data_IF_910523542492
#
_entry.id   IF_910523542492
#
_cell.length_a   1.000
_cell.length_b   1.000
_cell.length_c   1.000
_cell.angle_alpha   90.00
_cell.angle_beta   90.00
_cell.angle_gamma   90.00
#
_symmetry.space_group_name_H-M   'P 1'
#
loop_
_entity.id
_entity.type
_entity.pdbx_description
1 polymer ?
#
# COMPACT_ATOMS: atom_id res chain seq x y z
N UNK A 1 -51.37 -40.49 -33.16
CA UNK A 1 -50.84 -40.89 -31.78
C UNK A 1 -49.93 -41.96 -31.34
N UNK A 2 -48.72 -42.04 -30.85
CA UNK A 2 -48.07 -42.72 -30.82
C UNK A 2 -47.01 -43.47 -32.04
N UNK A 3 -45.55 -42.81 -32.27
CA UNK A 3 -44.43 -43.52 -31.09
C UNK A 3 -43.73 -43.38 -31.73
N UNK A 4 -42.22 -43.20 -30.50
CA UNK A 4 -40.98 -42.59 -30.56
C UNK A 4 -40.19 -44.21 -31.74
N UNK A 5 -39.45 -43.54 -32.62
CA UNK A 5 -38.31 -44.73 -32.67
C UNK A 5 -36.73 -43.87 -33.00
N UNK A 6 -35.66 -44.48 -32.08
CA UNK A 6 -34.36 -43.83 -31.97
C UNK A 6 -33.41 -44.11 -33.19
N UNK A 7 -32.94 -43.52 -33.56
CA UNK A 7 -31.73 -43.95 -34.46
C UNK A 7 -30.27 -43.36 -33.93
N UNK A 8 -29.60 -44.32 -33.81
CA UNK A 8 -28.03 -44.86 -33.28
C UNK A 8 -27.45 -44.03 -34.32
N UNK A 9 -26.59 -43.04 -34.73
CA UNK A 9 -26.08 -42.88 -35.72
C UNK A 9 -24.47 -43.50 -35.13
N UNK A 10 -23.79 -44.17 -35.68
CA UNK A 10 -22.05 -44.49 -35.32
C UNK A 10 -21.59 -43.49 -36.22
N UNK A 11 -20.88 -42.97 -35.26
CA UNK A 11 -19.98 -42.25 -36.20
C UNK A 11 -18.25 -42.88 -36.03
N UNK A 12 -17.53 -43.18 -36.84
CA UNK A 12 -16.56 -43.66 -36.98
C UNK A 12 -15.22 -42.72 -36.42
N UNK A 13 -14.18 -43.13 -35.42
CA UNK A 13 -13.20 -42.44 -34.93
C UNK A 13 -12.43 -42.26 -36.05
N UNK A 14 -11.90 -41.59 -37.22
CA UNK A 14 -10.58 -41.85 -37.92
C UNK A 14 -9.58 -41.26 -37.08
N UNK A 15 -9.00 -42.12 -36.85
CA UNK A 15 -7.39 -41.61 -35.76
C UNK A 15 -6.72 -41.03 -37.18
N UNK A 16 -6.95 -39.40 -37.61
CA UNK A 16 -5.93 -38.80 -37.64
C UNK A 16 -4.47 -38.61 -36.90
N UNK A 17 -3.40 -39.01 -37.00
CA UNK A 17 -2.16 -38.74 -36.85
C UNK A 17 -1.96 -36.84 -37.08
N UNK A 18 -2.20 -36.33 -36.46
CA UNK A 18 -1.80 -34.96 -36.30
C UNK A 18 -0.25 -34.73 -35.66
N UNK A 19 0.58 -34.87 -36.13
CA UNK A 19 1.66 -34.62 -36.16
C UNK A 19 1.70 -32.90 -35.35
N UNK A 20 1.86 -32.67 -33.69
CA UNK A 20 2.04 -31.57 -32.92
C UNK A 20 3.92 -31.35 -33.18
N UNK A 21 3.90 -30.17 -34.38
CA UNK A 21 4.67 -29.45 -34.59
C UNK A 21 5.11 -28.27 -33.20
N UNK A 22 5.93 -29.22 -32.20
CA UNK A 22 5.94 -28.54 -31.05
C UNK A 22 6.81 -27.13 -31.77
N UNK A 23 6.25 -25.99 -31.64
CA UNK A 23 7.01 -24.33 -32.16
C UNK A 23 6.94 -24.14 -30.89
N UNK A 24 8.01 -24.03 -29.71
CA UNK A 24 8.53 -23.80 -28.51
C UNK A 24 8.50 -21.95 -28.75
N UNK A 25 7.35 -21.54 -28.82
CA UNK A 25 7.62 -19.89 -28.56
C UNK A 25 8.46 -19.73 -27.40
N UNK A 26 10.06 -19.36 -27.83
CA UNK A 26 11.12 -18.89 -26.82
C UNK A 26 10.38 -17.50 -26.53
N UNK A 27 9.47 -17.04 -25.29
CA UNK A 27 9.47 -16.09 -24.54
C UNK A 27 10.44 -15.14 -24.64
N UNK A 28 11.03 -14.21 -25.04
CA UNK A 28 12.37 -13.19 -25.40
C UNK A 28 12.39 -12.69 -24.01
N UNK A 29 13.00 -13.13 -23.53
CA UNK A 29 13.81 -13.15 -21.54
C UNK A 29 13.95 -11.67 -21.62
N UNK A 30 13.13 -10.84 -21.23
CA UNK A 30 13.09 -9.34 -20.84
C UNK A 30 14.12 -9.74 -19.02
N UNK A 31 15.49 -9.96 -19.31
CA UNK A 31 16.40 -10.13 -18.24
C UNK A 31 15.73 -9.21 -16.90
N UNK A 32 14.71 -9.64 -15.49
CA UNK A 32 14.41 -9.12 -14.36
C UNK A 32 15.62 -9.36 -13.61
N UNK A 33 16.60 -8.48 -13.69
CA UNK A 33 17.44 -8.12 -12.91
C UNK A 33 17.46 -8.69 -11.14
N UNK A 34 17.32 -9.96 -11.13
CA UNK A 34 17.12 -10.48 -9.59
C UNK A 34 18.37 -10.01 -9.55
N UNK A 35 18.47 -8.60 -8.78
CA UNK A 35 19.56 -8.35 -8.40
C UNK A 35 20.01 -8.94 -6.80
N UNK A 36 20.39 -10.02 -6.72
CA UNK A 36 21.61 -10.72 -5.81
C UNK A 36 23.06 -9.96 -6.11
N UNK A 37 22.64 -8.93 -6.25
CA UNK A 37 24.38 -7.52 -5.37
C UNK A 37 24.77 -8.32 -4.11
N UNK A 38 25.94 -9.05 -4.29
CA UNK A 38 27.01 -9.53 -3.09
C UNK A 38 27.20 -8.00 -2.41
N UNK A 39 25.88 -7.50 -1.84
CA UNK A 39 26.25 -6.65 -0.44
C UNK A 39 27.15 -6.79 0.40
N UNK A 40 27.83 -5.91 0.91
CA UNK A 40 29.30 -6.15 2.25
C UNK A 40 27.96 -6.36 2.74
N UNK A 41 28.07 -7.37 3.77
CA UNK A 41 27.11 -7.63 5.09
C UNK A 41 26.90 -6.50 6.26
N UNK A 42 25.35 -6.36 6.40
CA UNK A 42 25.30 -5.31 7.25
C UNK A 42 25.78 -5.30 8.79
N UNK A 43 26.28 -4.52 9.19
CA UNK A 43 26.96 -4.80 10.75
C UNK A 43 25.36 -4.24 11.50
N UNK A 44 24.72 -4.79 12.22
CA UNK A 44 23.90 -4.19 12.93
C UNK A 44 24.56 -3.81 14.32
N UNK A 45 23.92 -2.59 14.89
CA UNK A 45 24.79 -2.09 15.45
C UNK A 45 24.09 -2.21 17.16
N UNK A 46 22.80 -2.84 17.15
CA UNK A 46 22.11 -3.44 17.96
C UNK A 46 20.94 -4.50 17.59
N UNK A 47 20.82 -5.34 18.76
CA UNK A 47 19.79 -6.39 18.33
C UNK A 47 18.81 -7.17 19.57
N UNK A 48 17.49 -7.27 19.01
CA UNK A 48 16.58 -7.49 20.62
C UNK A 48 17.61 -9.36 20.99
N UNK A 49 17.59 -9.01 22.43
CA UNK A 49 18.23 -10.93 22.90
C UNK A 49 17.00 -11.09 23.37
N UNK A 50 15.90 -10.71 23.59
CA UNK A 50 14.65 -11.80 24.64
C UNK A 50 13.67 -10.77 23.79
N UNK A 51 12.02 -11.21 24.10
CA UNK A 51 11.30 -10.39 23.98
C UNK A 51 11.15 -9.31 25.50
N UNK A 52 10.08 -8.13 24.57
CA UNK A 52 9.99 -6.83 25.91
C UNK A 52 9.87 -5.95 24.59
N UNK A 53 9.67 -4.91 25.63
CA UNK A 53 9.11 -3.20 25.14
C UNK A 53 10.38 -3.07 24.34
N UNK A 54 10.07 -1.64 23.10
CA UNK A 54 11.20 -1.36 22.82
C UNK A 54 11.49 -0.27 23.50
N UNK A 55 11.27 0.12 24.41
CA UNK A 55 11.55 1.33 25.60
C UNK A 55 12.62 0.47 26.40
N UNK A 56 12.40 -0.38 26.48
CA UNK A 56 13.37 -1.23 27.64
C UNK A 56 14.51 -1.67 27.56
N UNK A 57 15.65 -0.94 27.87
CA UNK A 57 17.28 -1.08 27.39
C UNK A 57 17.42 -2.58 27.62
N UNK A 58 17.08 -3.58 28.45
CA UNK A 58 17.08 -5.07 28.31
C UNK A 58 16.53 -5.77 27.52
N UNK A 59 15.61 -5.61 26.77
CA UNK A 59 15.47 -6.19 25.63
C UNK A 59 16.42 -6.25 24.18
N UNK A 60 17.34 -5.56 24.39
CA UNK A 60 18.61 -5.12 23.40
C UNK A 60 20.42 -5.71 23.96
N UNK A 61 20.79 -5.97 22.90
CA UNK A 61 22.27 -6.24 23.12
C UNK A 61 22.66 -4.94 21.71
N UNK A 62 23.56 -4.28 22.84
CA UNK A 62 24.18 -3.93 24.03
C UNK A 62 22.90 -3.16 24.68
N UNK A 63 22.88 -3.82 25.88
CA UNK A 63 21.70 -3.19 27.09
C UNK A 63 21.46 -2.01 26.63
N UNK A 64 21.19 -1.03 26.03
CA UNK A 64 20.99 0.54 25.31
C UNK A 64 19.56 0.47 24.64
N UNK A 65 18.59 1.47 24.36
CA UNK A 65 17.58 1.40 24.07
C UNK A 65 17.98 1.74 22.39
N UNK A 66 17.59 1.63 21.03
CA UNK A 66 17.81 1.94 19.68
C UNK A 66 17.71 3.75 19.54
N UNK A 67 19.15 4.28 18.70
CA UNK A 67 19.08 5.48 18.97
C UNK A 67 19.39 6.11 17.29
N UNK A 68 19.38 7.63 17.21
CA UNK A 68 19.67 8.06 15.60
C UNK A 68 20.75 7.84 15.07
N UNK A 69 20.45 6.83 13.72
CA UNK A 69 21.99 6.17 12.96
C UNK A 69 21.75 4.65 13.03
N UNK A 70 20.62 4.07 14.22
CA UNK A 70 21.27 2.79 14.55
C UNK A 70 20.58 1.40 13.14
N UNK A 71 21.56 0.61 13.06
CA UNK A 71 20.89 -0.55 12.46
C UNK A 71 20.28 -1.49 13.38
N UNK A 72 18.97 -1.58 13.34
CA UNK A 72 18.27 -2.69 14.12
C UNK A 72 18.06 -3.92 13.36
N UNK A 73 18.73 -5.16 14.60
CA UNK A 73 17.76 -6.38 14.34
C UNK A 73 16.76 -6.55 15.20
N UNK A 74 15.24 -6.99 14.96
CA UNK A 74 14.45 -7.87 15.36
C UNK A 74 14.53 -8.82 15.36
N UNK A 75 15.65 -9.91 16.34
CA UNK A 75 16.20 -10.83 15.89
C UNK A 75 15.41 -12.07 15.75
N UNK A 76 15.70 -12.91 14.84
CA UNK A 76 14.82 -14.47 15.17
C UNK A 76 14.27 -14.65 16.26
N UNK A 77 13.17 -15.18 17.00
CA UNK A 77 12.15 -15.53 17.84
C UNK A 77 12.71 -15.20 18.83
N UNK A 78 12.82 -13.46 18.74
CA UNK A 78 12.02 -12.60 19.56
C UNK A 78 11.08 -11.51 18.99
N UNK A 79 9.90 -11.38 20.31
CA UNK A 79 8.60 -10.18 20.17
C UNK A 79 9.32 -9.12 20.81
N UNK A 80 9.31 -8.35 19.90
CA UNK A 80 9.27 -7.06 20.41
C UNK A 80 8.46 -5.78 20.52
N UNK A 81 7.62 -5.29 21.35
CA UNK A 81 6.69 -4.22 21.33
C UNK A 81 7.14 -2.84 21.15
N UNK A 82 6.74 -2.20 20.13
CA UNK A 82 7.14 -0.79 19.74
C UNK A 82 6.20 0.41 20.31
N UNK A 83 6.88 0.55 22.00
CA UNK A 83 5.91 1.59 22.82
C UNK A 83 6.00 3.10 22.88
N UNK A 84 6.65 3.60 21.97
CA UNK A 84 7.22 4.74 22.04
C UNK A 84 6.85 5.44 20.67
N UNK A 85 6.74 6.51 20.86
CA UNK A 85 6.70 7.91 19.96
C UNK A 85 8.17 9.05 20.12
N UNK A 86 9.40 8.24 19.14
CA UNK A 86 10.59 8.40 18.99
C UNK A 86 10.56 9.74 17.94
N UNK A 87 11.59 10.53 18.41
CA UNK A 87 12.18 11.67 17.20
C UNK A 87 13.57 11.43 16.45
N UNK A 88 14.06 9.83 16.93
CA UNK A 88 15.42 9.05 16.75
C UNK A 88 14.87 8.73 15.53
N UNK A 89 15.86 9.22 14.14
CA UNK A 89 15.85 9.18 13.36
C UNK A 89 16.36 7.23 12.62
N UNK A 90 16.46 6.24 12.63
CA UNK A 90 16.86 4.82 12.41
C UNK A 90 17.48 4.98 10.70
N UNK A 91 18.13 3.98 10.93
CA UNK A 91 19.02 3.79 9.31
C UNK A 91 18.07 3.11 8.70
N UNK A 92 18.29 1.87 9.80
CA UNK A 92 17.45 0.33 9.12
C UNK A 92 16.81 -0.31 10.56
N UNK A 93 15.58 -1.14 10.25
CA UNK A 93 14.95 -1.84 10.83
C UNK A 93 15.11 -2.96 10.23
N UNK A 94 15.81 -4.76 10.62
CA UNK A 94 15.56 -5.65 9.92
C UNK A 94 14.48 -6.04 11.01
N UNK A 95 13.28 -7.11 10.22
CA UNK A 95 12.21 -7.56 11.31
C UNK A 95 12.68 -8.91 10.73
N UNK A 96 13.20 -9.81 11.52
CA UNK A 96 13.59 -11.32 11.28
C UNK A 96 12.78 -11.93 12.74
N UNK A 97 12.23 -11.56 13.35
CA UNK A 97 11.60 -11.93 14.61
C UNK A 97 10.25 -11.33 14.29
N UNK A 98 9.37 -11.00 15.76
CA UNK A 98 8.47 -10.15 15.34
C UNK A 98 7.99 -8.52 16.07
N UNK A 99 7.65 -8.16 15.55
CA UNK A 99 8.18 -5.76 15.79
C UNK A 99 6.09 -5.52 15.60
N UNK A 100 5.83 -5.44 16.94
CA UNK A 100 4.84 -5.30 16.98
C UNK A 100 4.16 -3.86 17.83
N UNK A 101 3.51 -3.40 16.81
CA UNK A 101 3.02 -1.74 17.24
C UNK A 101 2.39 -2.22 18.56
N UNK A 102 2.40 -0.91 19.36
CA UNK A 102 1.51 -0.60 20.58
C UNK A 102 0.17 -0.31 20.25
N UNK A 103 -0.30 -0.75 20.93
CA UNK A 103 -2.49 -0.17 20.50
C UNK A 103 -2.58 0.43 21.80
N UNK A 104 -2.09 0.92 22.61
CA UNK A 104 -2.40 1.57 24.22
C UNK A 104 -1.87 3.22 24.14
N UNK A 105 -1.34 3.48 23.19
CA UNK A 105 -0.56 4.48 23.12
C UNK A 105 -0.23 5.25 21.40
N UNK A 106 -0.25 6.08 21.50
CA UNK A 106 0.47 6.72 20.02
C UNK A 106 1.50 6.59 19.65
N UNK A 107 2.33 5.98 18.82
CA UNK A 107 3.65 5.30 18.15
C UNK A 107 4.59 5.82 16.88
N UNK A 108 5.17 6.48 17.24
CA UNK A 108 6.10 7.12 15.93
C UNK A 108 7.45 6.56 15.73
N UNK A 109 7.71 5.75 14.41
CA UNK A 109 9.02 5.31 13.90
C UNK A 109 9.80 6.38 12.90
N UNK A 110 10.57 7.01 13.31
CA UNK A 110 11.15 7.67 12.07
C UNK A 110 12.22 6.28 11.28
N UNK A 111 12.29 6.07 10.37
CA UNK A 111 13.42 5.03 9.68
C UNK A 111 13.65 5.44 8.37
N UNK A 112 14.75 5.13 7.71
CA UNK A 112 14.80 4.93 6.17
C UNK A 112 14.41 3.93 5.82
N UNK A 113 15.10 2.79 6.16
CA UNK A 113 14.36 1.31 5.72
C UNK A 113 13.81 0.39 6.88
N UNK A 114 12.87 0.19 6.63
CA UNK A 114 11.90 -0.96 7.43
C UNK A 114 11.89 -2.26 6.71
N UNK A 115 12.24 -3.12 6.78
CA UNK A 115 12.65 -4.60 6.24
C UNK A 115 12.37 -5.67 7.09
N UNK A 116 11.24 -6.53 6.21
CA UNK A 116 10.67 -7.83 7.20
C UNK A 116 11.08 -8.76 6.15
N UNK A 117 12.14 -9.36 6.67
CA UNK A 117 12.55 -10.67 6.12
C UNK A 117 13.21 -12.10 6.54
N UNK A 118 12.65 -13.01 5.95
CA UNK A 118 13.26 -14.10 6.60
C UNK A 118 14.91 -14.49 5.73
N UNK A 119 15.78 -13.44 6.80
CA UNK A 119 17.36 -13.93 6.23
C UNK A 119 17.92 -13.20 7.11
N UNK A 120 19.09 -13.89 7.37
CA UNK A 120 20.26 -13.17 8.56
C UNK A 120 21.31 -12.20 7.88
N UNK A 121 21.19 -12.60 6.31
CA UNK A 121 21.40 -11.51 5.11
C UNK A 121 20.81 -10.07 5.06
N UNK A 122 21.52 -9.07 5.18
CA UNK A 122 20.51 -8.27 4.48
C UNK A 122 21.22 -7.12 4.28
N UNK A 123 20.46 -6.11 2.98
CA UNK A 123 20.98 -5.00 2.12
C UNK A 123 20.29 -3.86 2.49
N UNK A 124 20.84 -2.44 2.39
CA UNK A 124 20.20 -1.19 2.84
C UNK A 124 19.20 -1.02 1.21
N UNK A 125 18.62 -2.20 0.09
CA UNK A 125 18.16 -1.81 -0.58
C UNK A 125 16.63 -1.61 -0.40
N UNK A 126 16.05 -0.89 -0.49
CA UNK A 126 14.05 -0.73 -0.53
C UNK A 126 13.40 -1.44 -1.40
N UNK A 127 13.91 -2.51 -2.05
CA UNK A 127 13.46 -3.46 -3.08
C UNK A 127 14.04 -4.75 -2.92
N UNK A 128 15.31 -4.85 -3.04
CA UNK A 128 15.68 -6.31 -3.22
C UNK A 128 15.35 -6.64 -1.99
N UNK A 129 14.99 -8.41 -2.18
CA UNK A 129 14.50 -9.27 -0.95
C UNK A 129 15.97 -9.96 -1.01
N UNK A 130 16.37 -10.30 -0.42
CA UNK A 130 17.91 -11.42 0.75
C UNK A 130 16.66 -12.30 1.25
N UNK A 131 16.90 -13.57 0.17
CA UNK A 131 16.22 -15.36 0.39
C UNK A 131 17.66 -16.16 1.06
N UNK A 132 17.32 -16.60 1.87
CA UNK A 132 18.16 -18.04 2.57
C UNK A 132 18.05 -19.27 1.44
N UNK A 133 17.88 -19.26 0.32
CA UNK A 133 18.09 -20.06 -1.10
C UNK A 133 16.77 -20.24 -1.27
N UNK A 134 16.59 -20.74 -2.59
CA UNK A 134 15.57 -20.89 -3.22
C UNK A 134 15.21 -22.53 -3.81
N UNK A 135 14.34 -22.91 -4.02
CA UNK A 135 13.79 -24.16 -4.61
C UNK A 135 14.40 -24.15 -6.52
N UNK A 136 14.40 -25.16 -7.11
CA UNK A 136 14.64 -25.13 -8.47
C UNK A 136 13.92 -24.07 -9.32
N UNK A 137 12.95 -24.25 -8.39
CA UNK A 137 11.54 -23.10 -9.22
C UNK A 137 11.88 -21.43 -9.09
N UNK A 138 12.79 -20.99 -8.27
CA UNK A 138 12.97 -19.86 -7.65
C UNK A 138 12.53 -19.07 -6.65
N UNK A 139 11.50 -20.47 -5.91
CA UNK A 139 10.64 -20.20 -5.10
C UNK A 139 11.25 -20.02 -3.50
N UNK A 140 11.64 -19.21 -2.45
CA UNK A 140 12.22 -19.20 -1.34
C UNK A 140 11.68 -20.30 -0.82
N UNK A 141 12.78 -21.20 0.03
CA UNK A 141 12.48 -22.43 0.66
C UNK A 141 11.65 -22.00 2.12
N UNK A 142 11.16 -22.74 2.42
CA UNK A 142 10.04 -22.65 3.83
C UNK A 142 10.97 -21.88 5.19
N UNK A 143 10.03 -21.24 6.19
CA UNK A 143 10.73 -20.17 7.04
C UNK A 143 11.41 -20.73 7.99
N UNK A 144 12.64 -20.92 8.66
CA UNK A 144 13.72 -21.40 9.08
C UNK A 144 13.04 -21.33 10.81
N UNK A 145 12.10 -22.42 11.37
CA UNK A 145 11.49 -22.40 12.35
C UNK A 145 9.81 -22.21 12.22
N UNK A 146 9.70 -22.05 10.94
CA UNK A 146 8.28 -22.44 10.97
C UNK A 146 7.12 -21.26 11.54
N UNK A 147 7.68 -20.23 11.88
CA UNK A 147 6.89 -18.80 12.00
C UNK A 147 7.81 -17.98 11.60
N UNK A 148 6.89 -16.89 10.45
CA UNK A 148 7.80 -15.99 9.43
C UNK A 148 7.82 -14.56 9.99
N UNK A 149 8.43 -14.07 9.88
CA UNK A 149 9.16 -13.30 10.24
C UNK A 149 7.34 -11.70 10.36
N UNK A 150 7.36 -10.99 11.10
CA UNK A 150 6.57 -10.98 11.37
C UNK A 150 6.49 -8.63 11.68
N UNK A 151 5.89 -8.12 11.16
CA UNK A 151 5.65 -6.69 11.38
C UNK A 151 3.90 -6.61 11.70
N UNK A 152 3.82 -6.32 12.68
CA UNK A 152 1.87 -5.99 12.84
C UNK A 152 2.36 -4.60 13.24
N UNK A 153 0.90 -3.95 12.83
CA UNK A 153 0.50 -2.48 12.74
C UNK A 153 -0.78 -2.78 13.12
N UNK A 154 -1.02 -3.32 14.30
CA UNK A 154 -2.49 -4.14 14.47
C UNK A 154 -2.75 -5.17 14.06
N UNK A 155 -3.44 -6.13 13.71
CA UNK A 155 -4.46 -6.79 13.46
C UNK A 155 -5.94 -6.72 12.97
N UNK A 156 -6.38 -7.51 12.05
CA UNK A 156 -7.64 -6.94 11.19
C UNK A 156 -8.51 -7.43 12.51
N UNK A 157 -8.68 -8.34 12.99
CA UNK A 157 -9.29 -8.81 14.61
C UNK A 157 -9.01 -7.79 16.00
N UNK A 158 -7.81 -7.10 15.44
CA UNK A 158 -7.88 -6.14 16.76
C UNK A 158 -6.78 -4.80 16.32
N UNK A 159 -7.61 -3.89 15.70
CA UNK A 159 -6.70 -3.11 14.95
C UNK A 159 -6.12 -2.04 15.78
N UNK A 160 -5.52 -0.86 15.71
CA UNK A 160 -4.88 -0.06 16.26
C UNK A 160 -6.18 0.89 16.56
N UNK A 161 -6.79 1.12 17.77
CA UNK A 161 -7.78 1.88 17.87
C UNK A 161 -8.12 3.34 18.15
N UNK A 162 -8.99 3.56 18.06
CA UNK A 162 -9.16 5.07 17.42
C UNK A 162 -8.79 6.23 17.83
N UNK A 163 -8.49 6.14 19.37
CA UNK A 163 -7.86 7.33 19.99
C UNK A 163 -6.85 7.38 20.13
N UNK A 164 -5.39 5.83 19.26
CA UNK A 164 -4.40 5.72 19.56
C UNK A 164 -4.23 6.27 17.64
N UNK A 165 -2.32 6.70 17.40
CA UNK A 165 -1.94 6.98 16.16
C UNK A 165 -1.01 6.01 15.96
N UNK A 166 -0.35 5.02 15.10
CA UNK A 166 1.04 4.22 14.72
C UNK A 166 1.58 4.69 13.51
N UNK A 167 2.69 5.73 13.80
CA UNK A 167 2.66 6.25 12.55
C UNK A 167 4.13 5.46 12.55
N UNK A 168 4.77 5.67 11.31
CA UNK A 168 5.37 5.03 10.49
C UNK A 168 6.22 5.97 9.42
N UNK A 169 7.19 6.89 9.70
CA UNK A 169 7.96 7.97 8.63
C UNK A 169 9.30 7.85 8.18
N UNK A 170 9.25 7.41 6.91
CA UNK A 170 10.31 7.26 5.80
C UNK A 170 10.99 8.37 5.41
N UNK A 171 12.55 8.42 6.25
CA UNK A 171 13.25 9.36 5.98
C UNK A 171 14.80 9.09 5.00
N UNK A 172 15.07 9.52 3.61
CA UNK A 172 15.75 9.51 3.17
C UNK A 172 16.76 9.99 4.00
N UNK A 173 18.09 9.49 3.96
CA UNK A 173 19.54 9.93 4.68
C UNK A 173 20.27 10.02 3.58
N UNK A 174 21.43 10.89 3.35
CA UNK A 174 22.74 11.10 2.57
C UNK A 174 23.63 9.33 2.53
N UNK A 175 23.54 9.84 1.49
CA UNK A 175 24.59 8.45 1.20
C UNK A 175 23.99 7.01 1.22
N UNK A 176 22.40 7.14 0.73
CA UNK A 176 21.54 5.65 0.40
C UNK A 176 21.49 6.46 -1.42
N UNK A 177 20.63 5.31 -2.13
CA UNK A 177 20.24 5.54 -2.99
C UNK A 177 19.20 6.33 -2.89
N UNK A 178 18.40 7.12 -3.42
CA UNK A 178 17.51 7.89 -3.58
C UNK A 178 16.56 7.13 -4.59
N UNK A 179 16.61 6.63 -5.35
CA UNK A 179 15.48 5.62 -6.17
C UNK A 179 15.38 4.21 -5.66
N UNK A 180 15.96 3.87 -4.46
CA UNK A 180 15.41 2.26 -3.70
C UNK A 180 15.61 2.94 -2.83
N UNK A 181 15.86 3.96 -1.46
CA UNK A 181 15.56 4.40 -0.13
C UNK A 181 15.19 5.80 0.00
N UNK A 182 14.18 6.21 0.97
CA UNK A 182 14.01 4.91 1.57
C UNK A 182 12.82 4.18 1.59
N UNK A 183 12.18 3.24 2.71
CA UNK A 183 11.21 2.15 1.97
C UNK A 183 10.66 1.35 3.42
N UNK A 184 9.41 1.18 3.08
CA UNK A 184 8.71 -0.23 4.10
C UNK A 184 8.68 -1.22 3.01
N UNK A 185 9.33 -2.56 3.69
CA UNK A 185 9.59 -3.63 2.47
C UNK A 185 8.92 -5.04 3.69
N UNK A 186 8.26 -5.73 2.78
CA UNK A 186 7.91 -6.94 3.26
C UNK A 186 8.70 -8.09 2.20
N UNK A 187 9.66 -9.33 2.27
CA UNK A 187 9.90 -9.75 1.68
C UNK A 187 9.63 -11.35 2.21
N UNK A 188 9.05 -12.58 1.48
CA UNK A 188 8.85 -13.77 2.23
C UNK A 188 8.86 -13.91 3.79
N UNK A 189 7.93 -13.03 4.03
CA UNK A 189 7.59 -12.47 5.30
C UNK A 189 6.22 -11.78 5.84
N UNK A 190 5.80 -11.47 6.96
CA UNK A 190 4.52 -11.52 7.46
C UNK A 190 3.94 -9.59 7.24
N UNK A 191 3.61 -9.00 6.89
CA UNK A 191 3.15 -7.42 7.28
C UNK A 191 1.74 -7.36 7.35
N UNK A 192 1.22 -6.84 8.43
CA UNK A 192 -0.17 -6.51 8.99
C UNK A 192 0.07 -4.85 9.33
N UNK A 193 -0.74 -4.23 8.37
CA UNK A 193 -1.50 -2.62 8.78
C UNK A 193 -2.65 -2.52 8.74
N UNK A 194 -3.19 -2.29 10.28
CA UNK A 194 -4.32 -2.00 10.43
C UNK A 194 -4.95 -1.22 11.53
N UNK A 195 -5.61 0.28 10.90
CA UNK A 195 -6.31 1.33 11.64
C UNK A 195 -7.66 0.58 11.71
N UNK A 196 -8.61 2.00 12.56
CA UNK A 196 -9.89 2.06 13.27
C UNK A 196 -10.80 1.96 11.94
N UNK A 197 -12.04 1.15 11.94
CA UNK A 197 -12.75 0.80 11.13
C UNK A 197 -13.56 2.12 10.78
N UNK A 198 -13.70 2.01 9.24
CA UNK A 198 -14.92 3.23 8.72
C UNK A 198 -16.00 2.14 7.98
N UNK A 199 -17.33 2.39 8.57
CA UNK A 199 -18.49 1.45 7.80
C UNK A 199 -18.46 2.20 6.29
N UNK A 200 -17.74 3.41 6.10
CA UNK A 200 -17.86 3.82 4.43
C UNK A 200 -16.60 4.77 4.45
N UNK A 201 -15.59 4.80 3.72
CA UNK A 201 -14.39 5.54 3.67
C UNK A 201 -14.83 6.86 2.59
N UNK A 202 -15.88 6.43 1.30
CA UNK A 202 -16.41 7.67 0.34
C UNK A 202 -18.26 7.72 0.57
N UNK A 203 -19.05 8.80 0.62
CA UNK A 203 -20.19 8.78 0.26
C UNK A 203 -20.48 9.78 -1.09
N UNK A 204 -21.63 9.77 -1.16
CA UNK A 204 -22.08 10.76 -2.32
C UNK A 204 -22.83 11.87 -1.42
N UNK A 205 -22.97 13.31 -2.06
CA UNK A 205 -23.53 14.46 -1.06
C UNK A 205 -24.79 14.52 -1.36
N UNK A 206 -25.63 13.98 0.19
CA UNK A 206 -27.09 14.31 0.13
C UNK A 206 -27.83 15.03 -0.71
N UNK A 207 -27.47 16.75 -0.63
CA UNK A 207 -27.83 17.83 -1.50
C UNK A 207 -26.39 18.52 -1.99
N UNK A 208 -26.90 19.41 -2.90
CA UNK A 208 -26.50 20.11 -3.65
C UNK A 208 -25.95 21.43 -2.91
N UNK A 209 -24.60 21.53 -2.84
CA UNK A 209 -23.70 22.87 -2.25
C UNK A 209 -23.27 24.04 -3.46
N UNK A 210 -23.23 25.25 -2.40
CA UNK A 210 -23.22 26.26 -2.97
C UNK A 210 -21.74 26.68 -2.35
N UNK A 211 -21.10 28.20 -3.44
CA UNK A 211 -19.82 28.29 -2.99
C UNK A 211 -20.11 29.66 -1.71
N UNK A 212 -19.23 29.39 -0.88
CA UNK A 212 -19.72 30.02 0.60
C UNK A 212 -20.67 29.11 1.48
N UNK A 213 -20.78 27.56 1.42
CA UNK A 213 -21.39 27.07 2.40
C UNK A 213 -20.27 26.48 2.96
N UNK A 214 -20.53 26.03 4.39
CA UNK A 214 -19.60 25.16 5.40
C UNK A 214 -20.17 23.88 5.86
N UNK A 215 -21.49 23.88 5.36
CA UNK A 215 -22.23 22.69 5.72
C UNK A 215 -22.29 21.67 4.64
N UNK A 216 -22.24 20.37 4.75
CA UNK A 216 -22.36 19.45 3.99
C UNK A 216 -23.40 18.50 4.11
N UNK A 217 -24.73 17.73 3.64
CA UNK A 217 -25.48 16.83 3.88
C UNK A 217 -25.07 15.51 3.09
N UNK A 218 -24.93 14.51 3.80
CA UNK A 218 -24.33 12.90 2.93
C UNK A 218 -25.31 12.28 2.74
N UNK A 219 -25.53 11.58 1.57
CA UNK A 219 -26.33 10.79 1.30
C UNK A 219 -26.96 9.68 2.06
N UNK A 220 -26.07 9.33 2.98
CA UNK A 220 -26.03 8.29 3.61
C UNK A 220 -25.05 8.15 5.39
N UNK A 221 -25.55 7.64 6.36
CA UNK A 221 -24.80 7.95 7.51
C UNK A 221 -23.50 7.35 7.43
N UNK A 222 -22.17 7.97 8.33
CA UNK A 222 -21.04 7.50 8.35
C UNK A 222 -20.91 7.35 9.45
N UNK A 223 -19.96 6.07 9.83
CA UNK A 223 -19.57 6.00 11.34
C UNK A 223 -18.44 5.32 11.44
N UNK A 224 -17.89 6.08 12.37
CA UNK A 224 -16.10 6.01 12.55
C UNK A 224 -15.53 7.52 12.12
N UNK A 225 -15.67 8.29 11.23
CA UNK A 225 -15.67 9.71 10.64
C UNK A 225 -15.32 10.51 12.33
N UNK A 226 -14.86 11.50 12.30
CA UNK A 226 -14.38 12.23 13.55
C UNK A 226 -14.43 13.70 13.23
N UNK A 227 -14.91 14.71 13.94
CA UNK A 227 -13.87 15.80 14.28
C UNK A 227 -12.55 16.10 14.10
N UNK A 228 -12.31 16.87 13.04
CA UNK A 228 -10.85 16.85 12.71
C UNK A 228 -10.41 15.78 11.78
N UNK A 229 -11.06 15.28 11.20
CA UNK A 229 -10.95 14.29 10.09
C UNK A 229 -10.49 14.98 8.47
N UNK A 230 -9.52 14.79 7.77
CA UNK A 230 -9.15 15.31 6.42
C UNK A 230 -10.70 15.06 5.47
N UNK A 231 -10.97 15.44 4.62
CA UNK A 231 -11.96 14.90 3.80
C UNK A 231 -11.88 15.98 2.42
N UNK A 232 -12.00 15.26 1.17
CA UNK A 232 -12.35 15.92 -0.06
C UNK A 232 -13.87 15.99 -0.33
N UNK A 233 -13.91 17.00 -0.83
CA UNK A 233 -15.48 17.14 -1.66
C UNK A 233 -15.13 17.47 -3.09
N UNK A 234 -15.33 15.93 -3.75
CA UNK A 234 -15.14 16.14 -5.27
C UNK A 234 -15.78 17.40 -6.37
N UNK A 235 -15.34 17.89 -7.04
CA UNK A 235 -15.71 18.39 -8.50
C UNK A 235 -16.42 17.84 -9.21
N UNK A 236 -18.05 18.90 -9.58
CA UNK A 236 -19.02 18.22 -9.99
C UNK A 236 -18.96 19.21 -11.40
N UNK A 237 -18.23 19.94 -12.29
CA UNK A 237 -17.90 20.64 -13.29
C UNK A 237 -17.34 20.28 -13.89
N UNK A 238 -17.55 19.96 -15.19
CA UNK A 238 -16.34 20.02 -15.99
C UNK A 238 -15.81 21.22 -16.52
N UNK A 239 -14.17 21.09 -16.62
CA UNK A 239 -13.52 21.56 -16.59
C UNK A 239 -12.91 21.34 -18.36
N UNK A 240 -13.27 22.38 -19.36
CA UNK A 240 -12.74 22.82 -20.53
C UNK A 240 -11.62 22.97 -20.48
N UNK A 241 -10.69 23.21 -19.82
CA UNK A 241 -9.19 22.91 -20.03
C UNK A 241 -8.18 22.10 -20.38
N UNK A 242 -7.33 21.76 -20.92
CA UNK A 242 -6.55 20.44 -21.20
C UNK A 242 -4.89 20.76 -21.23
N UNK A 243 -4.22 20.31 -20.56
CA UNK A 243 -2.82 19.87 -19.64
C UNK A 243 -3.01 19.46 -18.21
N UNK A 244 -1.46 18.93 -17.61
CA UNK A 244 -1.63 18.50 -16.22
C UNK A 244 -2.12 19.38 -15.00
N UNK A 245 -3.13 19.25 -14.37
CA UNK A 245 -3.47 20.34 -13.38
C UNK A 245 -2.32 19.47 -12.25
N UNK A 246 -1.51 19.28 -12.37
CA UNK A 246 -1.21 18.79 -11.04
C UNK A 246 -0.59 20.24 -10.38
N UNK A 247 0.09 21.16 -11.27
CA UNK A 247 0.97 22.59 -10.77
C UNK A 247 -0.34 23.38 -10.55
N UNK A 248 -1.78 23.09 -10.66
CA UNK A 248 -2.21 24.46 -11.41
C UNK A 248 -3.32 23.76 -10.40
N UNK A 249 -3.40 24.19 -8.94
CA UNK A 249 -5.03 23.87 -8.09
C UNK A 249 -5.85 24.47 -8.21
N UNK A 250 -6.04 25.57 -9.31
CA UNK A 250 -7.40 26.34 -9.55
C UNK A 250 -7.94 25.70 -11.04
N UNK A 251 -7.34 24.71 -11.34
CA UNK A 251 -7.60 24.12 -12.48
C UNK A 251 -8.31 22.84 -11.31
N UNK A 252 -8.58 22.84 -10.58
CA UNK A 252 -9.46 21.40 -10.29
C UNK A 252 -10.25 22.21 -9.31
N UNK A 253 -11.44 21.75 -8.85
CA UNK A 253 -13.13 22.03 -8.02
C UNK A 253 -12.95 20.99 -6.55
N UNK A 254 -12.15 19.83 -6.49
CA UNK A 254 -11.98 19.03 -5.65
C UNK A 254 -11.05 19.58 -4.48
N UNK A 255 -12.03 19.91 -3.58
CA UNK A 255 -11.65 20.92 -2.24
C UNK A 255 -11.37 20.14 -1.27
N UNK A 256 -10.40 19.98 -0.43
CA UNK A 256 -9.67 19.48 0.90
C UNK A 256 -10.66 20.55 1.87
N UNK A 257 -10.71 19.83 3.13
CA UNK A 257 -11.48 20.53 4.12
C UNK A 257 -11.15 20.12 5.19
N UNK A 258 -11.90 20.21 6.65
CA UNK A 258 -11.67 19.72 7.91
C UNK A 258 -12.71 19.78 8.91
N UNK A 259 -13.31 18.29 8.94
CA UNK A 259 -14.45 18.52 9.91
C UNK A 259 -14.26 19.14 10.97
N UNK A 260 -15.33 20.01 11.48
CA UNK A 260 -15.43 20.75 12.56
C UNK A 260 -16.80 20.18 13.39
N UNK A 261 -17.79 19.17 13.15
CA UNK A 261 -18.89 19.06 13.66
C UNK A 261 -19.99 17.58 12.48
N UNK A 262 -20.13 16.98 13.79
CA UNK A 262 -21.01 15.81 12.56
C UNK A 262 -22.13 15.57 13.25
N UNK A 263 -23.34 15.85 12.73
CA UNK A 263 -24.96 15.92 13.24
C UNK A 263 -25.45 14.70 12.22
N UNK A 264 -25.89 13.72 12.80
CA UNK A 264 -26.41 12.75 11.67
C UNK A 264 -25.60 12.67 10.19
N UNK A 265 -26.10 12.79 9.30
CA UNK A 265 -25.85 12.96 8.17
C UNK A 265 -25.77 14.17 7.55
N UNK A 266 -25.36 15.41 8.63
CA UNK A 266 -24.76 16.70 8.36
C UNK A 266 -23.22 16.44 8.64
N UNK A 267 -22.41 17.58 8.02
CA UNK A 267 -20.75 17.70 8.71
C UNK A 267 -20.73 19.49 8.34
N UNK A 268 -20.53 19.84 9.75
CA UNK A 268 -19.65 20.85 9.50
C UNK A 268 -17.90 20.92 8.74
N UNK A 269 -17.85 22.17 8.35
CA UNK A 269 -16.67 21.89 7.79
C UNK A 269 -15.56 23.30 8.25
N UNK A 270 -14.30 23.06 8.17
CA UNK A 270 -13.72 24.15 8.77
C UNK A 270 -13.73 25.72 7.93
N UNK A 271 -13.49 25.30 6.72
CA UNK A 271 -13.77 27.02 6.39
C UNK A 271 -14.73 26.54 4.88
N UNK A 272 -15.79 27.63 4.72
CA UNK A 272 -16.64 27.56 3.29
C UNK A 272 -15.83 27.13 2.26
N UNK A 273 -16.69 26.15 1.33
CA UNK A 273 -16.11 25.63 0.31
C UNK A 273 -16.65 26.88 -1.18
N UNK A 274 -15.56 26.73 -2.05
CA UNK A 274 -15.59 27.75 -3.22
C UNK A 274 -16.59 27.49 -4.31
N UNK A 275 -16.17 26.08 -4.47
CA UNK A 275 -17.18 26.22 -5.91
C UNK A 275 -18.23 24.95 -5.43
N UNK A 276 -19.11 25.15 -6.88
CA UNK A 276 -20.28 24.04 -6.68
C UNK A 276 -20.40 22.95 -6.63
N UNK A 277 -20.78 22.32 -5.89
CA UNK A 277 -21.01 20.76 -6.01
C UNK A 277 -22.22 20.07 -6.32
N UNK A 278 -22.55 19.36 -7.05
CA UNK A 278 -23.94 19.23 -7.08
C UNK A 278 -24.41 17.35 -6.42
N UNK A 279 -25.35 17.73 -5.07
CA UNK A 279 -25.72 16.78 -4.74
C UNK A 279 -26.91 15.75 -5.28
N UNK A 280 -27.31 16.10 -6.33
CA UNK A 280 -28.12 15.46 -7.07
C UNK A 280 -27.79 14.51 -8.42
N UNK A 281 -28.37 14.01 -9.47
CA UNK A 281 -27.98 13.10 -11.23
C UNK A 281 -26.76 12.20 -11.04
N UNK A 282 -26.51 12.55 -12.24
CA UNK A 282 -25.70 11.09 -12.32
C UNK A 282 -24.15 11.73 -12.20
N UNK A 283 -24.04 12.54 -11.96
CA UNK A 283 -22.62 13.00 -11.62
C UNK A 283 -22.20 13.96 -10.36
N UNK A 284 -23.20 13.64 -9.33
CA UNK A 284 -23.46 13.66 -8.16
C UNK A 284 -21.95 13.48 -7.04
N UNK A 285 -21.29 14.98 -6.67
CA UNK A 285 -20.14 14.91 -5.50
C UNK A 285 -20.12 13.57 -4.68
N UNK A 286 -18.60 13.41 -4.44
CA UNK A 286 -18.55 12.75 -3.19
C UNK A 286 -18.08 13.42 -2.42
N UNK A 287 -18.23 13.04 -1.10
CA UNK A 287 -17.23 13.22 0.19
C UNK A 287 -16.43 12.15 0.78
N UNK A 288 -15.32 12.41 0.78
CA UNK A 288 -14.36 11.15 0.87
C UNK A 288 -13.53 11.87 2.02
N UNK A 289 -12.84 10.46 3.04
CA UNK A 289 -12.15 10.65 4.28
C UNK A 289 -11.07 10.03 4.31
N UNK A 290 -9.90 10.92 4.18
CA UNK A 290 -8.61 11.05 3.76
C UNK A 290 -7.87 10.42 5.50
N UNK A 291 -8.25 10.84 6.72
CA UNK A 291 -7.69 10.39 7.49
C UNK A 291 -7.53 8.65 8.06
N UNK A 292 -6.92 8.43 8.59
CA UNK A 292 -6.54 7.12 9.25
C UNK A 292 -5.64 7.06 10.37
N UNK A 293 -5.70 6.08 11.24
CA UNK A 293 -5.00 6.27 12.42
C UNK A 293 -3.90 5.87 12.08
N UNK A 294 -3.64 4.73 11.63
CA UNK A 294 -2.82 4.05 10.96
C UNK A 294 -1.74 4.56 9.78
N UNK A 295 -0.54 5.31 10.03
CA UNK A 295 -0.25 6.33 8.63
C UNK A 295 1.57 5.87 8.38
N UNK A 296 1.43 5.51 7.17
CA UNK A 296 2.98 5.39 6.08
C UNK A 296 2.75 6.75 5.22
N UNK A 297 4.40 7.43 5.66
CA UNK A 297 4.56 8.67 5.26
C UNK A 297 5.99 8.76 4.99
N UNK A 298 6.37 9.92 3.90
CA UNK A 298 7.24 10.35 3.82
C UNK A 298 7.21 10.94 4.46
N UNK A 299 8.35 11.55 5.31
CA UNK A 299 9.22 12.62 6.10
C UNK A 299 9.37 13.86 5.55
N UNK A 300 9.75 14.36 4.17
CA UNK A 300 10.11 15.30 3.36
C UNK A 300 8.81 14.96 2.39
N UNK A 301 7.47 15.31 2.54
CA UNK A 301 7.01 15.53 1.20
C UNK A 301 7.34 16.40 -0.40
N UNK A 302 8.16 16.80 0.21
CA UNK A 302 8.92 18.12 -1.23
C UNK A 302 10.61 17.20 -1.69
N UNK A 303 11.08 16.45 -0.91
CA UNK A 303 12.05 16.06 -0.86
C UNK A 303 11.96 14.81 -1.93
N UNK A 304 12.90 13.20 -1.49
CA UNK A 304 12.89 12.26 -2.04
C UNK A 304 12.22 11.66 -0.95
N UNK A 305 10.77 10.62 -1.57
CA UNK A 305 9.71 10.05 -0.69
C UNK A 305 10.54 8.79 -0.67
N UNK A 306 9.28 8.10 -0.42
CA UNK A 306 9.58 6.83 0.43
C UNK A 306 8.67 6.09 -0.71
N UNK A 307 8.81 4.75 -0.81
CA UNK A 307 7.59 3.92 -1.09
C UNK A 307 7.29 2.35 -0.69
N UNK A 308 6.62 1.60 -0.53
CA UNK A 308 6.64 0.35 0.25
C UNK A 308 5.87 -0.68 -0.77
N UNK A 309 6.62 -1.93 -0.15
CA UNK A 309 6.79 -2.84 -1.06
C UNK A 309 6.11 -4.55 -0.35
N UNK A 310 4.88 -5.16 -0.64
CA UNK A 310 5.36 -6.28 -0.58
C UNK A 310 5.81 -7.57 -1.69
N UNK A 311 6.87 -7.94 -1.26
CA UNK A 311 7.07 -8.44 -2.26
C UNK A 311 7.22 -10.20 -2.78
N UNK A 312 7.78 -11.08 -3.49
CA UNK A 312 7.70 -11.99 -3.66
C UNK A 312 7.62 -13.11 -2.24
N UNK A 313 6.37 -13.96 -2.13
CA UNK A 313 5.85 -15.09 -1.55
C UNK A 313 5.42 -14.25 -0.14
N UNK A 314 5.12 -12.77 0.26
CA UNK A 314 4.77 -11.88 1.75
C UNK A 314 3.25 -12.10 1.65
N UNK A 315 2.88 -12.36 2.84
CA UNK A 315 1.77 -12.68 3.69
C UNK A 315 1.24 -11.09 4.00
N UNK A 316 0.00 -10.91 4.46
CA UNK A 316 -0.77 -10.22 5.49
C UNK A 316 -1.34 -9.01 4.41
N UNK A 317 -1.92 -8.01 5.14
CA UNK A 317 -3.20 -6.76 4.46
C UNK A 317 -2.97 -6.05 5.29
N UNK A 318 -3.68 -5.12 4.51
CA UNK A 318 -3.90 -3.35 4.76
C UNK A 318 -5.59 -3.30 5.20
N UNK A 319 -5.57 -2.94 6.25
CA UNK A 319 -6.75 -1.95 6.60
C UNK A 319 -6.90 -0.43 7.26
N UNK A 320 -7.69 0.08 6.65
CA UNK A 320 -7.65 1.53 7.18
C UNK A 320 -6.93 2.03 8.11
N UNK A 321 -5.56 2.21 6.94
CA UNK A 321 -4.29 2.94 7.09
C UNK A 321 -4.24 3.45 5.99
N UNK A 322 -3.26 5.27 5.93
CA UNK A 322 -3.25 6.04 4.98
C UNK A 322 -1.91 6.02 4.99
N UNK A 323 -1.18 6.08 3.17
CA UNK A 323 -0.65 6.59 2.78
C UNK A 323 -0.08 7.57 1.89
N UNK A 324 0.74 8.57 2.92
CA UNK A 324 0.75 9.91 2.30
C UNK A 324 2.65 10.26 2.06
N UNK A 325 2.14 11.14 0.77
CA UNK A 325 3.17 11.31 0.06
C UNK A 325 4.25 10.50 -0.28
N UNK A 326 4.12 9.60 -0.79
CA UNK A 326 5.17 7.93 -1.06
C UNK A 326 4.90 8.21 -2.95
N UNK A 327 5.49 7.43 -3.28
CA UNK A 327 5.29 7.19 -4.10
C UNK A 327 6.82 8.22 -5.24
N UNK A 328 7.71 7.27 -5.72
CA UNK A 328 9.14 8.06 -6.59
C UNK A 328 8.74 8.45 -8.09
N UNK A 329 8.97 9.77 -8.21
CA UNK A 329 8.08 10.01 -9.62
C UNK A 329 9.09 9.61 -10.26
N UNK A 330 9.33 8.81 -11.56
CA UNK A 330 9.61 8.75 -12.99
C UNK A 330 10.30 7.52 -12.14
N UNK A 331 10.25 6.76 -11.08
CA UNK A 331 11.41 5.45 -10.78
C UNK A 331 10.54 4.28 -11.06
N UNK A 332 10.72 3.22 -11.62
CA UNK A 332 9.72 2.18 -11.94
C UNK A 332 9.81 1.31 -10.76
N UNK A 333 8.16 0.51 -10.41
CA UNK A 333 8.51 -0.75 -9.61
C UNK A 333 8.69 0.54 -7.67
N UNK A 334 8.49 1.63 -7.46
CA UNK A 334 8.24 2.48 -6.51
C UNK A 334 7.34 3.46 -6.29
N UNK A 335 6.15 2.64 -6.02
CA UNK A 335 4.72 3.05 -5.84
C UNK A 335 3.91 3.27 -4.13
N UNK A 336 3.38 4.06 -3.92
CA UNK A 336 2.93 4.00 -2.78
C UNK A 336 2.57 2.84 -1.67
N UNK A 337 1.94 1.77 -2.41
CA UNK A 337 1.69 -0.07 -2.38
C UNK A 337 1.81 -0.35 -3.65
N UNK A 338 2.82 -1.31 -3.50
CA UNK A 338 3.06 -2.16 -4.83
C UNK A 338 3.25 -3.38 -3.81
N UNK A 339 2.23 -4.48 -4.69
CA UNK A 339 2.38 -5.88 -4.76
C UNK A 339 3.07 -6.42 -5.61
N UNK A 340 4.21 -7.09 -5.47
CA UNK A 340 5.58 -7.10 -6.51
C UNK A 340 5.63 -9.04 -6.55
N UNK A 341 5.02 -9.19 -7.96
CA UNK A 341 5.72 -11.10 -7.97
C UNK A 341 5.28 -11.96 -6.92
N UNK A 342 3.82 -11.36 -6.07
CA UNK A 342 3.48 -12.33 -4.92
C UNK A 342 3.15 -13.92 -5.03
N UNK A 343 2.71 -13.99 -6.30
CA UNK A 343 2.04 -15.10 -7.07
C UNK A 343 0.70 -15.42 -6.03
N UNK A 344 0.41 -16.34 -5.59
CA UNK A 344 -1.13 -16.75 -4.90
C UNK A 344 -1.19 -16.68 -3.23
N UNK A 345 0.19 -16.25 -2.73
CA UNK A 345 -0.03 -16.07 -1.10
C UNK A 345 -0.73 -14.98 -0.53
N UNK A 346 -1.31 -14.07 -1.03
CA UNK A 346 -2.11 -12.85 -1.00
C UNK A 346 -3.62 -13.62 -1.07
N UNK A 347 -4.28 -15.05 -0.81
CA UNK A 347 -5.14 -15.44 -0.93
C UNK A 347 -5.95 -15.14 0.46
N UNK A 348 -6.92 -14.28 0.69
CA UNK A 348 -7.44 -14.19 1.94
C UNK A 348 -6.87 -12.64 2.56
N UNK A 349 -5.87 -12.10 1.81
CA UNK A 349 -5.56 -11.13 2.05
C UNK A 349 -6.38 -10.04 1.65
N UNK A 350 -6.27 -8.43 1.97
CA UNK A 350 -7.01 -7.56 1.27
C UNK A 350 -6.25 -5.85 1.43
N UNK A 351 -6.28 -5.10 0.70
CA UNK A 351 -6.28 -3.37 0.86
C UNK A 351 -8.01 -2.98 1.26
N UNK A 352 -8.09 -2.89 2.40
CA UNK A 352 -9.42 -2.65 2.44
C UNK A 352 -9.70 -0.90 3.04
N UNK A 353 -10.57 -0.52 2.32
CA UNK A 353 -10.38 1.46 2.86
C UNK A 353 -9.75 2.17 3.37
N UNK A 354 -8.08 1.72 2.99
CA UNK A 354 -6.97 2.85 2.73
C UNK A 354 -6.45 3.66 2.04
N UNK A 355 -6.44 5.16 2.49
CA UNK A 355 -6.36 5.99 1.87
C UNK A 355 -4.81 6.39 1.51
N UNK A 356 -4.81 6.37 0.21
CA UNK A 356 -3.79 6.35 -0.41
C UNK A 356 -3.83 8.51 -1.16
N UNK A 357 -2.52 9.25 -0.26
CA UNK A 357 -2.63 10.75 -0.55
C UNK A 357 -1.72 11.46 -1.28
N UNK A 358 -1.83 12.32 -2.36
CA UNK A 358 -0.55 12.51 -2.71
C UNK A 358 0.63 11.94 -3.27
N UNK A 359 0.16 10.57 -4.53
CA UNK A 359 1.41 10.15 -4.46
C UNK A 359 2.18 10.47 -5.69
N UNK A 360 3.66 10.27 -5.91
CA UNK A 360 4.15 11.33 -6.68
C UNK A 360 4.52 9.58 -8.23
N UNK A 361 3.83 8.65 -7.57
CA UNK A 361 3.60 7.60 -8.68
C UNK A 361 1.83 6.71 -8.75
N UNK A 362 2.39 6.02 -9.17
CA UNK A 362 0.81 5.05 -9.02
C UNK A 362 0.28 5.27 -7.41
N UNK A 363 -1.03 4.79 -7.22
CA UNK A 363 -1.84 4.63 -5.74
C UNK A 363 -1.63 3.00 -5.35
N UNK A 364 -2.11 2.40 -6.07
CA UNK A 364 -1.66 0.86 -5.94
C UNK A 364 -1.06 0.20 -6.50
N UNK A 365 -0.41 -0.29 -7.10
CA UNK A 365 -0.30 -1.50 -8.28
C UNK A 365 0.07 -2.78 -7.72
N UNK A 366 -0.25 -3.66 -8.75
CA UNK A 366 -0.59 -5.09 -8.79
C UNK A 366 0.33 -5.75 -9.86
N UNK A 367 1.48 -6.60 -9.30
CA UNK A 367 2.73 -7.06 -10.42
C UNK A 367 3.12 -8.31 -10.77
N UNK A 368 2.30 -9.16 -11.16
CA UNK A 368 2.77 -10.72 -10.96
C UNK A 368 1.65 -11.25 -9.87
N UNK A 369 0.61 -10.66 -9.35
CA UNK A 369 0.36 -10.98 -7.71
C UNK A 369 -1.78 -11.36 -8.55
N UNK A 370 -2.27 -12.57 -7.52
CA UNK A 370 -3.02 -12.84 -7.72
C UNK A 370 -4.01 -13.00 -6.54
N UNK A 371 -5.44 -13.15 -6.53
CA UNK A 371 -6.18 -13.17 -5.41
C UNK A 371 -6.88 -11.87 -4.58
N UNK A 372 -5.72 -11.01 -4.73
CA UNK A 372 -5.72 -9.63 -3.64
C UNK A 372 -7.60 -8.96 -3.77
N UNK A 373 -7.67 -8.47 -2.93
CA UNK A 373 -8.93 -7.94 -2.67
C UNK A 373 -8.43 -6.26 -2.64
N UNK A 374 -8.88 -5.20 -3.48
CA UNK A 374 -8.17 -4.19 -3.26
C UNK A 374 -10.32 -3.47 -3.01
N UNK A 375 -10.59 -2.83 -2.09
CA UNK A 375 -12.26 -2.76 -1.69
C UNK A 375 -12.07 -1.12 -0.58
N UNK A 376 -12.99 -0.32 -1.27
CA UNK A 376 -13.54 0.72 -0.79
C UNK A 376 -12.39 1.88 -0.12
N UNK A 377 -10.74 2.05 -0.93
CA UNK A 377 -10.22 2.46 -1.09
C UNK A 377 -10.65 4.44 -1.34
N UNK A 378 -9.49 4.71 -1.19
CA UNK A 378 -9.68 6.05 -1.87
C UNK A 378 -7.92 6.64 -2.37
N UNK A 379 -7.65 6.97 -3.51
CA UNK A 379 -6.74 7.52 -4.08
C UNK A 379 -6.99 8.66 -4.24
N UNK A 380 -6.44 9.52 -3.76
CA UNK A 380 -6.19 11.48 -4.06
C UNK A 380 -4.85 11.74 -4.27
N UNK A 381 -5.13 12.50 -5.50
CA UNK A 381 -3.70 13.16 -6.30
C UNK A 381 -2.44 11.67 -6.52
N UNK A 382 -2.13 11.31 -7.97
CA UNK A 382 -1.08 10.99 -8.06
C UNK A 382 -0.41 11.19 -9.13
N UNK A 383 0.50 10.54 -9.76
CA UNK A 383 1.25 10.42 -10.75
C UNK A 383 1.35 9.06 -11.44
N UNK A 384 0.30 9.26 -12.46
CA UNK A 384 -0.04 7.76 -13.13
C UNK A 384 -0.94 7.65 -12.82
N UNK A 385 -1.22 6.01 -13.58
CA UNK A 385 -2.33 5.15 -13.84
C UNK A 385 -3.33 4.84 -12.01
N UNK A 386 -2.85 5.84 -11.24
CA UNK A 386 -3.41 5.72 -10.27
C UNK A 386 -3.95 4.10 -9.69
N UNK A 387 -4.88 3.14 -9.50
CA UNK A 387 -5.05 1.59 -9.68
C UNK A 387 -4.20 0.89 -10.91
N UNK A 388 -3.54 0.18 -10.77
CA UNK A 388 -3.11 -0.21 -12.01
C UNK A 388 -2.36 -1.38 -11.74
N UNK A 389 -2.40 -2.55 -12.58
CA UNK A 389 -2.13 -4.16 -12.97
C UNK A 389 -1.05 -4.07 -13.99
N UNK A 390 0.05 -4.13 -13.81
CA UNK A 390 0.86 -3.71 -14.71
C UNK A 390 1.85 -4.71 -15.96
N UNK A 391 1.11 -6.09 -16.03
CA UNK A 391 1.59 -6.55 -17.18
C UNK A 391 0.84 -7.34 -17.81
N UNK A 392 -0.67 -8.10 -17.30
CA UNK A 392 -1.81 -8.42 -17.65
C UNK A 392 -1.41 -10.14 -17.61
N UNK A 393 -0.69 -10.53 -16.44
CA UNK A 393 -0.43 -11.89 -15.84
C UNK A 393 -1.54 -12.01 -14.55
N UNK A 394 -1.68 -10.87 -14.02
CA UNK A 394 -2.68 -10.81 -12.63
C UNK A 394 -3.94 -11.30 -12.99
N UNK A 395 -4.26 -12.52 -12.54
CA UNK A 395 -5.47 -12.87 -12.01
C UNK A 395 -5.99 -12.95 -11.26
N UNK A 396 -7.41 -13.26 -10.93
CA UNK A 396 -8.20 -13.17 -10.15
C UNK A 396 -8.36 -12.27 -8.13
N UNK A 397 -7.75 -10.86 -9.08
CA UNK A 397 -7.44 -9.68 -8.36
C UNK A 397 -9.33 -9.14 -8.34
N UNK A 398 -10.19 -8.58 -7.04
CA UNK A 398 -10.52 -8.05 -6.75
C UNK A 398 -11.01 -6.65 -6.51
N UNK A 399 -11.26 -5.72 -7.38
CA UNK A 399 -10.99 -4.23 -7.12
C UNK A 399 -12.56 -3.58 -7.01
N UNK A 400 -12.98 -3.56 -5.94
CA UNK A 400 -14.43 -3.34 -5.70
C UNK A 400 -14.43 -1.63 -5.42
N UNK A 401 -15.79 -0.69 -5.52
CA UNK A 401 -15.69 0.48 -4.78
C UNK A 401 -14.66 1.53 -4.58
N UNK A 402 -13.91 1.59 -5.22
CA UNK A 402 -12.69 2.36 -5.10
C UNK A 402 -12.74 3.83 -5.71
N UNK A 403 -12.49 4.94 -4.94
CA UNK A 403 -12.31 6.04 -5.31
C UNK A 403 -11.47 6.66 -6.00
N UNK A 404 -10.82 6.93 -6.99
CA UNK A 404 -9.82 7.80 -7.73
C UNK A 404 -10.28 9.45 -7.92
N UNK A 405 -9.40 10.00 -7.23
CA UNK A 405 -9.38 11.80 -7.48
C UNK A 405 -8.34 11.96 -7.79
N UNK A 406 -8.32 12.97 -8.83
CA UNK A 406 -7.03 13.44 -9.87
C UNK A 406 -5.47 12.89 -9.62
N UNK A 407 -5.76 12.14 -10.39
CA UNK A 407 -4.63 11.10 -11.19
C UNK A 407 -4.30 11.79 -12.11
N UNK A 408 -3.33 12.30 -12.00
CA UNK A 408 -2.16 13.19 -12.88
C UNK A 408 -1.73 12.63 -14.34
N UNK A 409 -1.31 13.32 -15.72
CA UNK A 409 -0.30 12.25 -16.35
C UNK A 409 1.16 12.25 -15.62
N UNK A 410 1.55 11.22 -16.00
CA UNK A 410 2.87 11.14 -15.99
C UNK A 410 3.73 10.67 -17.24
N UNK A 411 4.83 10.57 -16.95
CA UNK A 411 5.63 10.26 -18.20
C UNK A 411 5.48 8.65 -18.24
N UNK A 412 5.77 7.94 -19.84
CA UNK A 412 6.21 6.73 -19.36
C UNK A 412 7.76 6.27 -19.08
N UNK A 413 7.55 5.42 -18.00
CA UNK A 413 8.85 4.42 -17.07
C UNK A 413 9.51 3.67 -18.26
N UNK A 414 10.87 3.98 -18.14
CA UNK A 414 11.82 2.99 -18.74
C UNK A 414 11.24 1.34 -18.29
N UNK A 415 11.20 0.38 -19.12
CA UNK A 415 11.24 -1.03 -19.10
C UNK A 415 9.85 -1.14 -18.43
N UNK A 416 8.74 -0.17 -18.77
CA UNK A 416 7.07 -0.49 -18.32
C UNK A 416 6.88 -1.36 -19.83
N UNK A 417 6.13 -2.93 -18.95
CA UNK A 417 5.76 -3.42 -20.17
C UNK A 417 4.08 -2.72 -20.51
N UNK A 418 3.43 -2.71 -19.72
CA UNK A 418 2.13 -2.22 -20.12
C UNK A 418 2.44 -0.51 -21.04
N UNK A 419 1.60 -0.17 -21.97
CA UNK A 419 1.95 0.94 -22.50
C UNK A 419 1.02 2.02 -21.83
N UNK A 420 1.73 3.11 -21.09
CA UNK A 420 0.87 3.92 -20.77
C UNK A 420 -0.35 5.17 -21.54
N UNK A 421 -1.48 5.19 -21.03
CA UNK A 421 -2.00 5.46 -22.10
C UNK A 421 -2.29 7.10 -21.76
N UNK A 422 -1.85 7.93 -23.23
CA UNK A 422 -1.08 8.17 -23.82
C UNK A 422 -1.53 10.08 -23.24
#
# INVERSE_FOLDING_TARGET
MRTATTAIGLFTILLGTLATNGSTHAADGVSHEHHHGRHAPIQFTIRSARDGDWSNAKTWEPARVPKRGDRVLVSRGTEVRYDVASDETLRLVQVLGTLRFARDRDTLMNVAVLKVQDSDECSESGFACDFEGVTAAGEPLAPRGGTLPTLEVGTLADPIPAEHTARIRLHYLDGMDKNDAPALVCCSARMELHGAPLNRTWVKLGQDVKPGDSRVTLAEPVSGWRVGDEVIVTGSEHQYRSGSFRTDRDAVQTEERRITKIEGQTLELDRPLENVHFGSGDFRSEVANLSRNVIIESADPDGVRGHTLYHSFSQGGISYARFAHLGKEGVLGRYAIHFHLIGDTMRGSQVLGAAIVDSHNRWITIHGTEYLLVRDCIGYRSVGHGYFLEDGTEQLNLLDRKLGVQAFRGKRLPGQVLPFDP
#
